data_IF_008011812074
#
_entry.id   IF_008011812074
#
_cell.length_a   1.000
_cell.length_b   1.000
_cell.length_c   1.000
_cell.angle_alpha   90.00
_cell.angle_beta   90.00
_cell.angle_gamma   90.00
#
_symmetry.space_group_name_H-M   'P 1'
#
loop_
_entity.id
_entity.type
_entity.pdbx_description
1 polymer ?
#
# COMPACT_ATOMS: atom_id res chain seq x y z
N UNK A 1 12.00 -41.42 0.09
CA UNK A 1 11.35 -40.34 -0.79
C UNK A 1 11.56 -39.74 0.74
N UNK A 2 12.26 -38.05 0.22
CA UNK A 2 12.70 -37.88 0.90
C UNK A 2 11.93 -36.10 1.52
N UNK A 3 11.49 -36.20 2.57
CA UNK A 3 10.70 -35.05 2.47
C UNK A 3 11.32 -33.65 2.51
N UNK A 4 10.80 -32.81 1.45
CA UNK A 4 11.13 -31.94 1.13
C UNK A 4 11.24 -30.51 2.68
N UNK A 5 11.81 -29.64 3.17
CA UNK A 5 12.15 -28.93 3.89
C UNK A 5 11.31 -27.57 3.73
N UNK A 6 10.22 -27.84 4.50
CA UNK A 6 9.23 -26.59 4.56
C UNK A 6 10.19 -25.13 4.46
N UNK A 7 10.07 -24.51 3.41
CA UNK A 7 11.08 -23.33 3.17
C UNK A 7 10.07 -22.30 4.03
N UNK A 8 11.28 -21.49 5.47
CA UNK A 8 10.80 -20.31 5.59
C UNK A 8 10.03 -19.19 4.92
N UNK A 9 8.91 -19.12 5.70
CA UNK A 9 7.82 -17.88 5.02
C UNK A 9 8.64 -16.69 5.52
N UNK A 10 8.80 -15.96 4.50
CA UNK A 10 9.32 -14.85 4.68
C UNK A 10 8.22 -13.90 4.37
N UNK A 11 7.55 -13.18 5.52
CA UNK A 11 6.63 -11.79 5.21
C UNK A 11 7.22 -10.94 5.13
N UNK A 12 8.71 -10.30 4.65
CA UNK A 12 8.84 -8.99 4.04
C UNK A 12 8.74 -8.99 2.46
N UNK A 13 8.26 -8.05 2.20
CA UNK A 13 8.23 -7.51 0.99
C UNK A 13 8.90 -7.78 0.40
N UNK A 14 9.46 -8.46 -0.62
CA UNK A 14 10.18 -8.55 -1.86
C UNK A 14 10.55 -7.28 -2.02
N UNK A 15 11.77 -6.15 -2.60
CA UNK A 15 11.97 -5.25 -2.97
C UNK A 15 11.58 -5.23 -4.70
N UNK A 16 10.96 -4.36 -5.18
CA UNK A 16 10.28 -4.06 -6.46
C UNK A 16 11.83 -3.48 -7.37
N UNK A 17 11.91 -4.68 -8.09
CA UNK A 17 12.75 -4.65 -9.36
C UNK A 17 12.86 -3.97 -10.73
N UNK A 18 11.90 -2.72 -10.22
CA UNK A 18 11.90 -1.93 -11.37
C UNK A 18 13.14 -0.47 -11.38
N UNK A 19 13.75 0.17 -12.07
CA UNK A 19 14.45 0.89 -11.54
C UNK A 19 13.59 2.00 -12.57
N UNK A 20 13.64 2.69 -11.11
CA UNK A 20 12.03 3.91 -11.55
C UNK A 20 12.66 5.14 -11.64
N UNK A 21 11.98 5.59 -12.64
CA UNK A 21 12.28 7.05 -13.43
C UNK A 21 11.55 7.67 -13.13
N UNK A 22 11.92 8.16 -11.82
CA UNK A 22 11.07 9.37 -10.85
C UNK A 22 10.29 8.51 -9.84
N UNK A 23 9.92 9.28 -9.02
CA UNK A 23 8.50 9.45 -8.15
C UNK A 23 7.96 10.41 -8.09
N UNK A 24 6.15 9.82 -7.33
CA UNK A 24 4.98 10.72 -6.89
C UNK A 24 4.66 10.27 -6.04
N UNK A 25 3.54 11.26 -5.40
CA UNK A 25 2.77 11.35 -4.04
C UNK A 25 1.28 10.48 -4.47
N UNK A 26 1.31 9.55 -3.77
CA UNK A 26 0.13 8.43 -3.84
C UNK A 26 -1.33 9.49 -3.73
N UNK A 27 -2.30 9.69 -4.56
CA UNK A 27 -3.61 10.66 -5.10
C UNK A 27 -4.33 10.07 -3.79
N UNK A 28 -4.36 8.68 -3.65
CA UNK A 28 -5.51 7.91 -3.12
C UNK A 28 -4.71 8.07 -1.59
N UNK A 29 -3.77 7.88 -1.05
CA UNK A 29 -3.61 8.31 0.13
C UNK A 29 -4.00 10.10 0.75
N UNK A 30 -3.48 10.63 -0.47
CA UNK A 30 -3.47 12.24 0.21
C UNK A 30 -5.54 12.28 -0.38
N UNK A 31 -6.08 11.45 -0.74
CA UNK A 31 -7.45 11.98 -0.44
C UNK A 31 -7.73 11.59 0.23
N UNK A 32 -7.70 10.41 0.76
CA UNK A 32 -8.03 10.02 1.89
C UNK A 32 -7.62 9.02 3.22
N UNK A 33 -6.38 9.54 3.14
CA UNK A 33 -5.66 9.74 4.74
C UNK A 33 -5.90 11.47 5.35
N UNK A 34 -6.35 11.21 6.52
CA UNK A 34 -6.26 12.76 7.06
C UNK A 34 -4.99 13.06 7.91
N UNK A 35 -4.38 12.13 7.79
CA UNK A 35 -2.27 12.55 8.17
C UNK A 35 -1.52 12.37 7.48
N UNK A 36 -1.99 12.24 5.81
CA UNK A 36 -1.04 12.55 4.50
C UNK A 36 0.18 13.23 4.91
N UNK A 37 -0.16 14.47 4.83
CA UNK A 37 1.12 15.60 5.37
C UNK A 37 1.43 15.39 5.91
N UNK A 38 1.66 15.03 7.34
CA UNK A 38 2.23 14.33 8.05
C UNK A 38 3.37 12.86 8.38
N UNK A 39 3.07 12.46 7.26
CA UNK A 39 3.37 11.51 7.10
C UNK A 39 5.30 11.58 7.00
N UNK A 40 5.98 10.84 7.10
CA UNK A 40 7.09 10.58 6.54
C UNK A 40 7.37 11.04 4.91
N UNK A 41 8.02 11.59 4.36
CA UNK A 41 7.86 12.12 2.47
C UNK A 41 8.21 10.85 1.94
N UNK A 42 8.69 9.55 2.56
CA UNK A 42 9.44 8.83 1.19
C UNK A 42 8.05 7.93 1.42
N UNK A 43 7.10 7.65 2.50
CA UNK A 43 6.20 7.34 3.07
C UNK A 43 4.74 7.40 1.74
N UNK A 44 4.43 9.03 1.37
CA UNK A 44 3.89 9.58 0.51
C UNK A 44 4.24 8.82 -0.57
N UNK A 45 5.16 8.39 -1.14
CA UNK A 45 5.80 8.36 -2.70
C UNK A 45 5.10 6.70 -3.25
N UNK A 46 5.32 7.07 -4.49
CA UNK A 46 4.89 5.37 -5.17
C UNK A 46 5.89 5.81 -6.56
N UNK A 47 6.06 4.87 -7.25
CA UNK A 47 7.16 4.65 -8.62
C UNK A 47 6.42 5.51 -9.59
N UNK A 48 6.97 6.53 -9.94
CA UNK A 48 6.48 6.83 -11.28
C UNK A 48 5.80 5.92 -12.58
N UNK A 49 4.56 6.56 -13.01
CA UNK A 49 3.88 5.40 -14.01
C UNK A 49 3.61 4.28 -13.76
N UNK A 50 3.38 4.09 -12.11
CA UNK A 50 3.14 2.68 -11.46
C UNK A 50 1.47 3.01 -10.89
N UNK A 51 0.87 2.16 -11.22
CA UNK A 51 -0.54 2.13 -10.89
C UNK A 51 -1.04 2.36 -9.23
N UNK A 52 -1.86 3.09 -8.96
CA UNK A 52 -2.18 3.85 -7.64
C UNK A 52 -2.47 2.22 -6.72
N UNK A 53 -1.69 1.68 -6.41
CA UNK A 53 -1.77 0.53 -5.30
C UNK A 53 -0.92 0.28 -4.06
N UNK A 54 -1.08 -0.36 -3.55
CA UNK A 54 -0.06 -0.72 -1.78
C UNK A 54 1.43 -0.91 -2.53
N UNK A 55 1.27 -1.93 -2.87
CA UNK A 55 2.47 -2.37 -3.89
C UNK A 55 3.81 -1.34 -4.75
N UNK A 56 3.03 -0.26 -4.86
CA UNK A 56 3.41 0.51 -5.52
C UNK A 56 4.51 1.39 -4.96
N UNK A 57 3.99 1.75 -3.69
CA UNK A 57 4.87 2.05 -2.59
C UNK A 57 6.42 1.68 -2.26
N UNK A 58 7.10 3.21 -2.26
CA UNK A 58 8.68 2.77 -1.82
C UNK A 58 8.92 2.00 -0.77
N UNK A 59 8.29 2.69 -0.01
CA UNK A 59 8.63 2.06 1.75
C UNK A 59 7.17 0.95 2.13
N UNK A 60 7.39 0.32 2.87
CA UNK A 60 6.60 -0.58 3.80
C UNK A 60 6.27 -0.33 4.59
N UNK A 61 6.33 1.29 5.17
CA UNK A 61 5.31 1.89 5.88
C UNK A 61 4.17 2.65 5.01
N UNK A 62 4.69 2.69 3.97
CA UNK A 62 3.30 3.59 3.04
C UNK A 62 2.64 2.65 2.48
N UNK A 63 3.38 1.36 1.98
CA UNK A 63 2.18 0.09 1.46
C UNK A 63 1.25 -0.36 2.87
N UNK A 64 1.54 -0.53 4.10
CA UNK A 64 0.79 -0.86 5.29
C UNK A 64 -0.29 0.19 5.21
N UNK A 65 -0.16 1.92 4.73
CA UNK A 65 -0.98 2.56 5.70
C UNK A 65 -1.86 2.66 4.21
N UNK A 66 -1.69 2.27 3.20
CA UNK A 66 -2.03 2.04 2.08
C UNK A 66 -3.16 1.41 1.79
N UNK A 67 -2.78 0.54 2.66
CA UNK A 67 -3.93 -1.07 2.71
C UNK A 67 -4.73 -0.53 4.00
N UNK A 68 -4.36 -0.01 5.04
CA UNK A 68 -5.43 0.80 6.07
C UNK A 68 -6.45 1.88 5.03
N UNK A 69 -5.76 2.41 4.41
CA UNK A 69 -6.84 3.37 3.83
C UNK A 69 -7.71 2.60 2.49
N UNK A 70 -7.71 1.23 1.76
CA UNK A 70 -7.91 0.53 1.28
C UNK A 70 -9.77 -0.09 2.04
N UNK A 71 -8.95 -0.68 3.15
CA UNK A 71 -9.92 -1.23 4.32
C UNK A 71 -10.81 -0.79 4.89
N UNK A 72 -10.87 0.71 4.93
CA UNK A 72 -11.38 1.78 5.40
C UNK A 72 -12.46 1.66 4.61
N UNK A 73 -11.90 1.95 3.45
CA UNK A 73 -12.91 2.78 1.88
C UNK A 73 -13.71 1.50 1.82
N UNK A 74 -13.57 0.39 2.14
CA UNK A 74 -14.00 -1.49 1.76
C UNK A 74 -15.66 -1.52 3.09
N UNK A 75 -14.96 -0.77 4.31
CA UNK A 75 -16.14 -0.94 5.29
C UNK A 75 -16.92 0.13 5.12
N UNK A 76 -16.37 1.51 4.68
CA UNK A 76 -17.98 2.35 4.72
C UNK A 76 -18.54 2.07 3.04
N UNK A 77 -18.16 1.50 1.71
CA UNK A 77 -18.77 0.66 0.69
C UNK A 77 -19.71 -0.51 1.37
N UNK A 78 -19.13 -1.38 2.54
CA UNK A 78 -19.81 -2.44 3.16
C UNK A 78 -21.08 -2.19 3.86
N UNK A 79 -21.32 -0.91 4.26
CA UNK A 79 -22.50 -0.37 5.13
C UNK A 79 -23.66 -0.12 4.67
N UNK A 80 -24.54 -1.01 4.37
CA UNK A 80 -25.76 -1.08 3.61
C UNK A 80 -26.23 0.83 4.44
N UNK A 81 -26.92 1.40 3.68
CA UNK A 81 -27.53 2.59 4.15
C UNK A 81 -28.83 1.88 4.94
N UNK A 82 -28.89 2.70 6.54
CA UNK A 82 -29.74 2.13 6.98
C UNK A 82 -30.87 2.49 6.38
N UNK A 83 -31.75 2.39 5.42
CA UNK A 83 -33.48 2.58 5.32
C UNK A 83 -34.17 3.40 6.49
N UNK A 84 -34.48 4.74 6.55
CA UNK A 84 -35.16 5.30 7.61
C UNK A 84 -36.42 5.59 6.72
#
# INVERSE_FOLDING_TARGET
MMARPSQPMDFHRAPPKHEVHGVRTCDLCGSHDPTFEQRDPLDKLIAAGAEVTARSHITENGYVRHRLVEAKLRQIAATPAKAS
#
